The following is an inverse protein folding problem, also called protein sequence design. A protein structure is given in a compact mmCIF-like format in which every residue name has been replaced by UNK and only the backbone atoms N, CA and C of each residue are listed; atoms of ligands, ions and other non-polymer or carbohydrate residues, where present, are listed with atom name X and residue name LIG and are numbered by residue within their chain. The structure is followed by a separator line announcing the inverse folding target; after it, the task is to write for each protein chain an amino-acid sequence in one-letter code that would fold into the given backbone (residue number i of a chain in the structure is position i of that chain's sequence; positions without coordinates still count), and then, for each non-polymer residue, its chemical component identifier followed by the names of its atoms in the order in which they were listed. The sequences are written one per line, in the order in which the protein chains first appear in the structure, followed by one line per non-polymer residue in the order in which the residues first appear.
data_IF_695690608599
#
_entry.id   IF_695690608599
#
_cell.length_a   1.000
_cell.length_b   1.000
_cell.length_c   1.000
_cell.angle_alpha   90.00
_cell.angle_beta   90.00
_cell.angle_gamma   90.00
#
_symmetry.space_group_name_H-M   'P 1'
#
loop_
_entity.id
_entity.type
_entity.pdbx_description
1 polymer ?
#
# COMPACT_ATOMS: atom_id res chain seq x y z
N UNK A 1 -29.72 30.42 -1.33
CA UNK A 1 -28.41 30.36 -2.00
C UNK A 1 -27.20 30.71 -0.72
N UNK A 2 -26.41 29.52 -0.80
CA UNK A 2 -25.62 29.32 0.62
C UNK A 2 -24.17 29.90 0.67
N UNK A 3 -23.92 30.93 1.58
CA UNK A 3 -21.96 31.49 1.26
C UNK A 3 -21.41 30.86 1.22
N UNK A 4 -20.59 30.86 0.68
CA UNK A 4 -19.47 30.06 -0.11
C UNK A 4 -18.28 29.76 1.36
N UNK A 5 -18.53 31.07 1.96
CA UNK A 5 -17.45 31.52 2.82
C UNK A 5 -16.58 30.50 4.03
N UNK A 6 -17.56 29.56 4.34
CA UNK A 6 -17.08 28.13 5.29
C UNK A 6 -16.54 27.77 4.59
N UNK A 7 -16.96 27.00 3.53
CA UNK A 7 -16.13 26.45 2.36
C UNK A 7 -14.83 26.70 2.29
N UNK A 8 -14.71 28.29 1.96
CA UNK A 8 -12.96 29.06 1.51
C UNK A 8 -12.26 28.71 2.78
N UNK A 9 -12.79 29.05 4.14
CA UNK A 9 -12.37 28.73 5.41
C UNK A 9 -11.89 27.54 5.84
N UNK A 10 -12.90 26.20 5.54
CA UNK A 10 -12.65 25.10 5.78
C UNK A 10 -10.86 24.60 4.86
N UNK A 11 -11.07 25.12 3.68
CA UNK A 11 -10.12 24.79 2.60
C UNK A 11 -9.01 25.51 2.98
N UNK A 12 -8.97 26.57 3.67
CA UNK A 12 -7.38 27.44 3.68
C UNK A 12 -7.13 26.64 4.98
N UNK A 13 -7.93 26.26 5.65
CA UNK A 13 -7.38 25.73 6.80
C UNK A 13 -6.80 24.36 6.47
N UNK A 14 -7.25 23.71 5.69
CA UNK A 14 -6.41 22.17 4.83
C UNK A 14 -5.25 22.87 4.39
N UNK A 15 -5.10 23.82 3.69
CA UNK A 15 -4.37 24.00 2.57
C UNK A 15 -2.84 24.78 4.02
N UNK A 16 -3.17 25.79 4.64
CA UNK A 16 -2.32 25.81 5.51
C UNK A 16 -1.58 25.04 6.88
N UNK A 17 -2.93 24.21 6.79
CA UNK A 17 -2.58 22.65 7.85
C UNK A 17 -1.49 21.72 7.51
N UNK A 18 -1.24 21.40 5.83
CA UNK A 18 -0.87 20.75 5.29
C UNK A 18 0.88 21.56 4.73
N UNK A 19 0.81 22.84 4.95
CA UNK A 19 2.08 23.72 4.70
C UNK A 19 2.06 24.49 3.53
N UNK A 20 0.69 24.45 2.99
CA UNK A 20 0.19 25.16 1.66
C UNK A 20 0.50 26.79 2.35
N UNK A 21 1.40 27.55 2.31
CA UNK A 21 1.52 28.86 3.05
C UNK A 21 1.56 30.30 1.34
N UNK A 22 2.06 29.61 0.13
CA UNK A 22 2.20 30.39 -0.98
C UNK A 22 0.84 30.93 -1.88
N UNK A 23 -0.31 30.16 -1.35
CA UNK A 23 -1.73 30.81 -1.95
C UNK A 23 -2.78 30.36 -0.98
N UNK A 24 -3.81 31.15 -1.11
CA UNK A 24 -4.98 30.68 -0.43
C UNK A 24 -6.23 30.47 -1.32
N UNK A 25 -7.19 30.65 -0.56
CA UNK A 25 -8.65 31.21 -1.24
C UNK A 25 -9.47 31.91 -1.16
N UNK A 26 -9.73 33.36 -1.50
CA UNK A 26 -10.46 34.34 -1.56
C UNK A 26 -11.78 34.49 -2.14
N UNK A 27 -12.62 34.70 -1.33
CA UNK A 27 -14.28 35.01 -2.08
C UNK A 27 -14.50 36.13 -3.19
N UNK A 28 -15.12 36.42 -3.59
CA UNK A 28 -15.19 37.25 -4.42
C UNK A 28 -15.97 38.77 -3.59
N UNK A 29 -16.47 39.44 -4.21
CA UNK A 29 -17.28 40.55 -3.25
C UNK A 29 -18.80 40.25 -3.31
N UNK A 30 -19.32 39.86 -3.71
CA UNK A 30 -20.49 39.06 -4.04
C UNK A 30 -20.35 37.84 -3.48
N UNK A 31 -19.31 37.47 -2.58
CA UNK A 31 -19.62 35.86 -2.28
C UNK A 31 -20.03 34.78 -2.60
N UNK A 32 -20.31 34.57 -3.78
CA UNK A 32 -20.67 33.66 -4.38
C UNK A 32 -19.47 33.00 -5.35
N UNK A 33 -18.18 33.78 -5.66
CA UNK A 33 -17.07 32.92 -6.12
C UNK A 33 -16.10 32.76 -5.07
N UNK A 34 -14.89 32.17 -5.90
CA UNK A 34 -13.73 32.22 -4.78
C UNK A 34 -12.56 32.22 -5.81
N UNK A 35 -11.53 32.77 -5.98
CA UNK A 35 -10.37 33.82 -6.50
C UNK A 35 -9.12 32.65 -5.45
N UNK A 36 -8.31 31.96 -6.32
CA UNK A 36 -6.68 31.62 -5.74
C UNK A 36 -6.48 33.03 -5.58
N UNK A 37 -5.55 32.88 -4.57
CA UNK A 37 -5.27 34.43 -4.66
C UNK A 37 -3.22 34.33 -3.46
N UNK A 38 -2.16 34.80 -4.19
CA UNK A 38 -0.63 34.97 -2.81
C UNK A 38 -1.34 35.85 -2.10
N UNK A 39 0.05 35.96 -1.21
CA UNK A 39 0.06 36.66 0.06
C UNK A 39 -0.45 37.78 0.16
N UNK A 40 0.22 38.39 -1.07
CA UNK A 40 -0.11 39.87 -1.71
C UNK A 40 -1.24 39.95 -2.35
N UNK A 41 -2.37 39.29 -2.34
CA UNK A 41 -3.07 39.64 -2.93
C UNK A 41 -3.34 39.46 -4.07
N UNK A 42 -2.39 39.19 -5.24
CA UNK A 42 -2.79 38.93 -6.64
C UNK A 42 -2.81 37.27 -7.21
N UNK A 43 -3.49 37.95 -7.82
CA UNK A 43 -4.03 36.33 -8.80
C UNK A 43 -2.59 35.53 -8.79
N UNK A 44 -3.11 34.04 -8.52
CA UNK A 44 -1.56 33.15 -9.05
C UNK A 44 -1.67 33.24 -10.39
N UNK A 45 -2.78 32.72 -11.17
CA UNK A 45 -2.24 32.25 -12.79
C UNK A 45 -1.80 31.35 -12.53
N UNK A 46 -1.01 30.76 -13.67
CA UNK A 46 -0.52 29.49 -14.26
C UNK A 46 0.66 29.32 -13.12
N UNK A 47 1.10 29.36 -11.94
CA UNK A 47 1.93 29.57 -11.56
C UNK A 47 1.95 28.47 -10.18
N UNK A 48 0.82 27.73 -9.98
CA UNK A 48 0.74 26.57 -9.68
C UNK A 48 1.74 25.41 -10.34
N UNK A 49 2.14 24.26 -8.95
CA UNK A 49 2.71 23.18 -9.64
C UNK A 49 1.74 22.50 -9.80
N UNK A 50 1.94 21.20 -10.76
CA UNK A 50 0.97 19.94 -10.84
C UNK A 50 -0.09 19.88 -9.61
N UNK A 51 0.89 19.68 -8.89
CA UNK A 51 0.73 19.11 -7.04
C UNK A 51 -0.18 19.86 -6.30
N UNK A 52 -0.17 21.32 -6.68
CA UNK A 52 -1.00 22.43 -6.07
C UNK A 52 -2.33 22.18 -6.51
N UNK A 53 -2.44 22.46 -8.05
CA UNK A 53 -3.66 21.77 -9.13
C UNK A 53 -3.99 20.97 -8.96
N UNK A 54 -3.54 19.75 -8.42
CA UNK A 54 -4.12 19.12 -8.31
C UNK A 54 -4.95 18.28 -6.90
N UNK A 55 -4.62 18.85 -6.00
CA UNK A 55 -4.47 18.90 -4.13
C UNK A 55 -5.74 20.02 -4.23
N UNK A 56 -5.65 21.33 -4.59
CA UNK A 56 -7.08 22.00 -4.91
C UNK A 56 -8.04 21.79 -5.28
N UNK A 57 -7.93 21.16 -6.64
CA UNK A 57 -8.88 20.64 -7.77
C UNK A 57 -9.81 19.41 -6.16
N UNK A 58 -8.69 18.58 -5.97
CA UNK A 58 -9.47 17.72 -5.13
C UNK A 58 -10.21 17.61 -3.85
N UNK A 59 -9.42 19.33 -3.12
CA UNK A 59 -10.41 20.15 -2.01
C UNK A 59 -11.71 20.59 -2.60
N UNK A 60 -11.83 20.98 -3.31
CA UNK A 60 -12.97 21.11 -4.42
C UNK A 60 -14.09 20.25 -4.57
N UNK A 61 -13.53 18.98 -4.91
CA UNK A 61 -14.28 18.34 -4.94
C UNK A 61 -14.96 17.36 -3.91
N UNK A 62 -14.18 17.21 -3.00
CA UNK A 62 -13.90 16.61 -1.53
C UNK A 62 -15.76 17.19 -0.68
N UNK A 63 -15.37 18.91 -0.47
CA UNK A 63 -16.16 19.70 0.19
C UNK A 63 -17.55 19.86 -0.84
N UNK A 64 -17.50 19.58 -2.30
CA UNK A 64 -18.54 19.30 -3.16
C UNK A 64 -19.17 18.27 -3.04
N UNK A 65 -18.61 16.97 -2.44
CA UNK A 65 -19.36 16.05 -2.33
C UNK A 65 -19.89 15.97 -0.77
N UNK A 66 -18.84 16.08 -0.01
CA UNK A 66 -19.80 16.76 1.84
C UNK A 66 -21.00 17.51 1.76
N UNK A 67 -20.63 18.45 1.12
CA UNK A 67 -21.57 19.79 0.83
C UNK A 67 -22.41 19.65 -0.20
N UNK A 68 -23.50 20.82 -0.29
CA UNK A 68 -24.37 20.81 -1.48
C UNK A 68 -24.45 22.26 -1.66
N UNK A 69 -24.08 22.15 -3.67
CA UNK A 69 -24.13 23.66 -3.86
C UNK A 69 -25.52 24.16 -3.88
N UNK A 70 -26.58 23.81 -4.04
CA UNK A 70 -28.21 23.97 -3.35
C UNK A 70 -28.39 23.43 -2.18
N UNK A 71 -29.41 24.46 -1.39
CA UNK A 71 -30.44 24.12 -0.16
C UNK A 71 -31.21 22.50 -0.49
N UNK A 72 -31.39 22.32 -1.58
CA UNK A 72 -32.56 21.42 -2.19
C UNK A 72 -31.53 19.85 -2.22
N UNK A 73 -30.31 19.97 -2.54
CA UNK A 73 -29.60 18.56 -2.86
C UNK A 73 -28.93 18.29 -1.68
N UNK A 74 -29.09 18.69 -0.27
CA UNK A 74 -28.61 18.09 0.74
C UNK A 74 -28.99 16.41 0.80
N UNK A 75 -30.34 16.48 0.86
CA UNK A 75 -31.18 15.49 0.76
C UNK A 75 -31.05 14.05 -0.04
N UNK A 76 -30.37 14.46 -1.11
CA UNK A 76 -30.48 13.44 -2.48
C UNK A 76 -29.02 12.49 -2.04
N UNK A 77 -29.22 11.06 -1.88
CA UNK A 77 -28.59 10.40 -2.42
C UNK A 77 -27.46 10.66 -3.34
N UNK A 78 -26.25 9.95 -3.25
CA UNK A 78 -25.39 10.54 -4.12
C UNK A 78 -24.36 9.25 -4.53
N UNK A 79 -23.94 8.63 -5.63
CA UNK A 79 -22.35 7.82 -5.61
C UNK A 79 -21.39 8.57 -6.27
N UNK A 80 -20.49 8.56 -5.09
CA UNK A 80 -19.09 9.49 -5.72
C UNK A 80 -18.27 8.46 -6.89
N UNK A 81 -17.50 8.99 -7.51
CA UNK A 81 -16.69 8.02 -8.23
C UNK A 81 -15.08 9.24 -8.21
N UNK A 82 -14.41 8.39 -7.79
CA UNK A 82 -12.82 8.84 -7.44
C UNK A 82 -12.22 8.56 -8.81
N UNK A 83 -11.65 8.95 -9.48
CA UNK A 83 -10.39 8.30 -10.75
C UNK A 83 -9.44 8.96 -10.58
N UNK A 84 -8.43 8.13 -10.01
CA UNK A 84 -6.67 8.38 -9.94
C UNK A 84 -6.62 9.89 -9.23
N UNK A 85 -6.72 10.02 -7.66
CA UNK A 85 -7.08 11.15 -7.49
C UNK A 85 -5.61 12.28 -7.21
N UNK A 86 -4.48 11.02 -7.40
CA UNK A 86 -3.12 11.74 -7.33
C UNK A 86 -2.63 11.03 -8.42
N UNK A 87 -1.94 12.46 -9.19
CA UNK A 87 -1.10 12.46 -10.37
C UNK A 87 0.06 11.92 -10.59
N UNK A 88 0.59 12.44 -9.47
CA UNK A 88 2.02 12.30 -9.18
C UNK A 88 2.80 11.86 -7.89
N UNK A 89 4.10 11.85 -7.83
CA UNK A 89 5.01 10.92 -6.20
C UNK A 89 5.00 11.78 -5.82
N UNK A 90 4.40 13.05 -5.37
CA UNK A 90 4.43 13.86 -4.35
C UNK A 90 3.58 13.08 -2.98
N UNK A 91 5.04 12.38 -2.31
CA UNK A 91 4.64 11.52 -0.90
C UNK A 91 3.11 12.58 -0.19
N UNK A 92 3.82 13.76 -0.18
CA UNK A 92 2.96 14.34 0.96
C UNK A 92 1.70 14.96 0.56
N UNK A 93 1.18 15.00 -1.02
CA UNK A 93 0.09 15.16 -1.62
C UNK A 93 -0.95 13.75 -1.36
N UNK A 94 -0.02 12.34 -1.78
CA UNK A 94 -0.31 11.27 -1.27
C UNK A 94 -1.30 10.71 -0.12
N UNK A 95 -0.88 11.24 1.06
CA UNK A 95 -1.17 11.26 2.57
C UNK A 95 -2.22 11.81 2.66
N UNK A 96 -2.38 13.20 2.25
CA UNK A 96 -2.97 14.31 2.38
C UNK A 96 -4.86 13.69 2.00
N UNK A 97 -4.35 13.25 0.76
CA UNK A 97 -5.63 12.75 0.08
C UNK A 97 -5.61 12.23 0.64
N UNK A 98 -5.34 10.83 0.33
CA UNK A 98 -5.40 9.10 1.32
C UNK A 98 -6.29 9.17 2.66
N UNK A 99 -5.88 10.33 3.28
CA UNK A 99 -6.51 10.60 4.89
C UNK A 99 -8.16 10.90 4.76
N UNK A 100 -8.29 12.15 3.46
CA UNK A 100 -9.50 12.55 2.72
C UNK A 100 -10.91 11.31 2.61
N UNK A 101 -10.06 11.04 1.70
CA UNK A 101 -10.27 9.40 0.97
C UNK A 101 -11.15 8.83 1.82
N UNK A 102 -10.14 8.68 2.96
CA UNK A 102 -10.53 7.06 4.39
C UNK A 102 -11.84 7.99 5.52
N UNK A 103 -11.85 9.31 5.36
CA UNK A 103 -13.04 9.95 5.86
C UNK A 103 -14.20 10.24 5.27
N UNK A 104 -14.37 10.28 4.00
CA UNK A 104 -15.50 10.21 3.17
C UNK A 104 -15.81 8.45 3.16
N UNK A 105 -15.08 7.18 2.76
CA UNK A 105 -15.13 5.86 2.99
C UNK A 105 -15.91 6.03 4.46
N UNK A 106 -15.09 5.93 5.83
CA UNK A 106 -15.76 5.54 6.93
C UNK A 106 -17.52 6.20 6.82
N UNK A 107 -17.41 8.16 6.63
CA UNK A 107 -18.79 8.60 6.80
C UNK A 107 -19.81 7.74 5.95
N UNK A 108 -19.30 6.95 5.08
CA UNK A 108 -19.83 6.79 3.85
C UNK A 108 -20.47 4.97 4.79
N UNK A 109 -19.71 4.15 4.61
CA UNK A 109 -19.64 2.31 5.58
C UNK A 109 -20.45 3.33 6.75
N UNK A 110 -20.48 3.91 7.61
CA UNK A 110 -21.51 4.38 8.81
C UNK A 110 -22.32 4.64 8.68
N UNK A 111 -23.15 5.22 7.47
CA UNK A 111 -24.08 5.60 7.12
C UNK A 111 -24.47 7.10 7.16
N UNK A 112 -23.67 7.59 7.81
CA UNK A 112 -23.18 9.36 8.15
C UNK A 112 -23.95 10.05 7.35
N UNK A 113 -23.45 9.69 5.79
CA UNK A 113 -24.18 10.86 4.97
C UNK A 113 -24.85 10.76 3.96
N UNK A 114 -25.61 11.39 3.02
CA UNK A 114 -26.45 11.26 1.74
C UNK A 114 -25.41 10.55 0.63
N UNK A 115 -23.86 10.19 0.63
CA UNK A 115 -23.50 9.07 -0.12
C UNK A 115 -23.34 8.05 0.19
N UNK A 116 -24.11 7.10 -0.69
CA UNK A 116 -24.45 5.81 -0.93
C UNK A 116 -23.59 4.32 -0.97
N UNK A 117 -22.73 5.24 -2.13
CA UNK A 117 -21.32 4.16 -2.54
C UNK A 117 -20.34 5.50 -3.19
N UNK A 118 -19.10 4.59 -2.96
CA UNK A 118 -17.55 5.25 -3.26
C UNK A 118 -16.95 4.32 -4.51
N UNK A 119 -17.22 4.63 -5.50
CA UNK A 119 -16.31 3.92 -6.39
C UNK A 119 -14.56 4.36 -6.50
N UNK A 120 -13.48 3.83 -6.19
CA UNK A 120 -12.19 4.57 -6.08
C UNK A 120 -11.62 3.93 -7.26
N UNK A 121 -11.35 4.15 -8.44
CA UNK A 121 -9.81 4.19 -9.37
C UNK A 121 -8.80 4.51 -9.15
N UNK A 122 -7.50 3.79 -9.18
CA UNK A 122 -6.15 4.11 -9.61
C UNK A 122 -5.55 3.26 -9.95
N UNK A 123 -4.44 3.56 -10.34
CA UNK A 123 -3.56 2.83 -10.89
C UNK A 123 -2.19 2.79 -9.60
N UNK A 124 -2.59 3.78 -8.59
CA UNK A 124 -1.13 4.13 -7.79
C UNK A 124 -1.38 3.08 -6.58
N UNK A 125 -0.54 2.57 -6.80
CA UNK A 125 -0.52 1.32 -5.54
C UNK A 125 -0.14 1.70 -3.71
N UNK A 126 0.68 2.67 -3.66
CA UNK A 126 0.99 3.27 -2.51
C UNK A 126 -0.82 3.84 -2.24
N UNK A 127 -1.33 5.17 -2.55
CA UNK A 127 -2.67 5.11 -2.53
C UNK A 127 -3.27 4.63 -2.31
N UNK A 128 -3.75 3.23 -2.87
CA UNK A 128 -4.39 2.28 -2.83
C UNK A 128 -3.87 1.41 -1.55
N UNK A 129 -3.03 1.20 -1.09
CA UNK A 129 -2.23 0.46 -0.23
C UNK A 129 -3.07 1.06 1.00
N UNK A 130 -2.25 2.43 1.24
CA UNK A 130 -3.00 3.83 2.14
C UNK A 130 -4.47 3.52 2.32
N UNK A 131 -5.36 3.63 1.47
CA UNK A 131 -6.73 3.68 1.78
C UNK A 131 -7.09 1.91 2.34
N UNK A 132 -6.50 0.97 2.02
CA UNK A 132 -7.04 -0.51 2.10
C UNK A 132 -6.32 -0.73 3.37
N UNK A 133 -5.85 -0.04 4.50
CA UNK A 133 -5.49 -1.03 5.28
C UNK A 133 -6.01 -1.78 6.29
N UNK A 134 -5.71 -2.97 6.22
CA UNK A 134 -6.50 -3.76 7.06
C UNK A 134 -7.39 -3.82 8.63
N UNK A 135 -5.86 -2.91 9.17
CA UNK A 135 -6.96 -2.67 10.82
C UNK A 135 -8.23 -1.36 10.36
N UNK A 136 -7.98 -0.76 9.51
CA UNK A 136 -8.77 0.48 9.17
C UNK A 136 -10.19 -0.30 8.42
N UNK A 137 -10.10 -1.25 7.82
CA UNK A 137 -11.35 -2.15 6.89
C UNK A 137 -11.70 -2.94 7.86
N UNK A 138 -10.64 -3.53 8.70
CA UNK A 138 -11.65 -4.41 9.68
C UNK A 138 -13.10 -4.88 10.27
N UNK A 139 -13.22 -3.43 10.67
CA UNK A 139 -14.23 -3.27 11.22
C UNK A 139 -16.12 -2.81 10.79
N UNK A 140 -15.44 -3.08 8.88
CA UNK A 140 -16.92 -2.97 7.98
C UNK A 140 -16.53 -3.97 7.02
N UNK A 141 -16.33 -5.07 7.57
CA UNK A 141 -16.45 -6.37 6.34
C UNK A 141 -17.53 -6.37 5.83
N UNK A 142 -17.67 -6.91 4.32
CA UNK A 142 -18.98 -6.83 4.12
C UNK A 142 -19.14 -5.28 3.36
N UNK A 143 -18.80 -4.48 3.54
CA UNK A 143 -19.36 -3.03 3.38
C UNK A 143 -18.17 -2.20 2.23
N UNK A 144 -16.86 -3.41 1.76
CA UNK A 144 -16.21 -2.87 0.42
C UNK A 144 -15.84 -4.44 -0.11
N UNK A 145 -15.17 -4.40 -1.39
CA UNK A 145 -14.97 -4.94 -2.32
C UNK A 145 -13.42 -4.10 -2.91
N UNK A 146 -12.83 -5.66 -3.41
CA UNK A 146 -11.54 -4.82 -4.32
C UNK A 146 -11.77 -5.55 -5.78
N UNK A 147 -11.33 -4.73 -6.68
CA UNK A 147 -11.14 -5.58 -8.23
C UNK A 147 -10.10 -4.91 -8.71
N UNK A 148 -9.86 -5.56 -9.34
CA UNK A 148 -8.50 -5.02 -10.73
C UNK A 148 -9.72 -5.69 -12.33
N UNK A 149 -8.88 -4.10 -12.69
CA UNK A 149 -8.82 -4.28 -14.28
C UNK A 149 -7.44 -4.39 -15.29
N UNK A 150 -7.73 -6.11 -15.88
CA UNK A 150 -6.98 -5.80 -16.22
C UNK A 150 -7.06 -5.38 -18.16
N UNK A 151 -5.83 -4.97 -18.86
CA UNK A 151 -6.38 -4.91 -20.33
C UNK A 151 -5.42 -5.97 -20.99
N UNK A 152 -5.86 -6.78 -21.57
CA UNK A 152 -4.86 -8.20 -22.78
C UNK A 152 -5.67 -8.28 -24.25
N UNK A 153 -4.54 -7.95 -24.95
CA UNK A 153 -4.81 -8.13 -26.32
C UNK A 153 -5.61 -6.85 -26.59
N UNK A 154 -6.19 -5.78 -26.41
CA UNK A 154 -7.12 -4.58 -26.05
C UNK A 154 -8.33 -4.84 -25.76
N UNK A 155 -8.65 -5.94 -24.92
CA UNK A 155 -10.09 -6.71 -24.12
C UNK A 155 -9.35 -6.11 -22.45
N UNK A 156 -10.06 -5.53 -22.06
CA UNK A 156 -10.83 -5.35 -21.17
C UNK A 156 -11.19 -6.32 -19.84
N UNK A 157 -10.49 -6.76 -19.02
CA UNK A 157 -11.01 -7.54 -18.06
C UNK A 157 -11.29 -7.31 -16.61
N UNK A 158 -12.42 -7.31 -15.71
CA UNK A 158 -12.64 -7.07 -14.61
C UNK A 158 -12.79 -8.38 -13.31
N UNK A 159 -12.03 -7.96 -12.29
CA UNK A 159 -11.76 -9.52 -11.72
C UNK A 159 -12.14 -8.79 -9.92
N UNK A 160 -13.03 -9.58 -9.44
CA UNK A 160 -13.05 -9.05 -8.23
C UNK A 160 -12.33 -10.48 -7.44
N UNK A 161 -12.28 -9.16 -6.34
CA UNK A 161 -11.13 -10.04 -5.26
C UNK A 161 -11.68 -9.97 -3.51
N UNK A 162 -11.80 -10.85 -2.83
CA UNK A 162 -12.76 -10.94 -1.73
C UNK A 162 -11.87 -10.42 -0.35
N UNK A 163 -9.93 -10.39 -0.75
CA UNK A 163 -8.96 -10.09 0.61
C UNK A 163 -8.46 -8.82 -0.51
N UNK A 164 -6.96 -7.77 0.17
CA UNK A 164 -6.53 -6.98 -0.59
C UNK A 164 -6.04 -7.50 -1.41
N UNK A 165 -5.85 -7.56 -3.04
CA UNK A 165 -4.74 -8.05 -4.60
C UNK A 165 -3.42 -7.80 -3.97
N UNK A 166 -3.14 -6.66 -3.78
CA UNK A 166 -1.84 -5.89 -3.41
C UNK A 166 -1.11 -6.20 -2.50
N UNK A 167 -0.13 -6.83 -2.95
CA UNK A 167 1.14 -6.93 -1.72
C UNK A 167 2.45 -6.17 -2.22
N UNK A 168 2.81 -6.03 -1.11
CA UNK A 168 4.73 -5.09 -1.35
C UNK A 168 5.27 -6.26 -1.50
N UNK A 169 6.33 -5.59 -2.10
CA UNK A 169 7.83 -7.07 -2.79
C UNK A 169 8.00 -7.70 -1.34
N UNK A 170 8.12 -7.84 0.00
CA UNK A 170 8.60 -8.17 0.53
C UNK A 170 7.27 -9.34 0.78
N UNK A 171 6.06 -8.95 0.68
CA UNK A 171 4.94 -10.01 0.91
C UNK A 171 4.45 -11.27 -0.16
N UNK A 172 5.13 -10.53 -1.27
CA UNK A 172 5.30 -11.14 -2.58
C UNK A 172 6.22 -12.62 -2.22
N UNK A 173 7.74 -12.21 -1.70
CA UNK A 173 8.66 -13.05 -1.25
C UNK A 173 7.69 -14.44 -0.83
N UNK A 174 7.02 -14.28 0.08
CA UNK A 174 6.20 -14.85 1.24
C UNK A 174 5.36 -15.73 0.65
N UNK A 175 4.98 -15.04 -0.12
CA UNK A 175 4.07 -15.70 -0.58
C UNK A 175 4.19 -16.86 -1.88
N UNK A 176 5.96 -16.89 -2.57
CA UNK A 176 6.68 -17.84 -2.90
C UNK A 176 7.15 -18.79 -2.62
N UNK A 177 7.73 -18.81 -1.23
CA UNK A 177 7.81 -19.67 -0.25
C UNK A 177 6.45 -20.88 0.08
N UNK A 178 5.35 -19.72 0.55
CA UNK A 178 3.79 -20.94 0.69
C UNK A 178 3.76 -21.41 -0.82
N UNK A 179 3.55 -20.73 -1.90
CA UNK A 179 3.40 -21.56 -3.29
C UNK A 179 4.43 -23.11 -3.42
N UNK A 180 5.50 -22.97 -2.86
CA UNK A 180 6.70 -23.21 -3.24
C UNK A 180 6.27 -24.89 -1.61
N UNK A 181 6.24 -24.75 -0.73
CA UNK A 181 5.44 -25.94 0.00
C UNK A 181 4.18 -26.58 -0.23
N UNK A 182 3.24 -25.81 -1.16
CA UNK A 182 1.91 -26.41 -1.47
C UNK A 182 2.21 -26.91 -2.74
N UNK A 183 3.05 -26.65 -3.70
CA UNK A 183 2.93 -27.40 -5.30
C UNK A 183 4.28 -28.11 -6.19
N UNK A 184 5.12 -27.85 -4.79
CA UNK A 184 6.59 -28.35 -5.62
C UNK A 184 7.01 -27.50 -6.44
N UNK A 185 7.13 -25.74 -6.13
CA UNK A 185 7.78 -25.18 -7.06
C UNK A 185 9.33 -25.00 -7.52
N UNK A 186 9.44 -24.40 -8.76
CA UNK A 186 11.03 -24.42 -8.99
C UNK A 186 12.19 -24.11 -7.60
N UNK A 187 13.34 -25.17 -7.96
CA UNK A 187 14.54 -25.21 -7.17
C UNK A 187 15.20 -23.75 -7.09
N UNK A 188 15.63 -23.25 -8.02
CA UNK A 188 16.76 -22.03 -8.21
C UNK A 188 15.56 -20.77 -7.97
N UNK A 189 14.56 -20.42 -8.00
CA UNK A 189 13.26 -19.63 -7.49
C UNK A 189 13.63 -19.46 -5.66
N UNK A 190 13.46 -20.72 -5.54
CA UNK A 190 12.96 -21.08 -4.34
C UNK A 190 14.61 -20.32 -3.26
N UNK A 191 15.63 -20.38 -3.45
CA UNK A 191 16.74 -19.93 -2.99
C UNK A 191 16.74 -18.86 -3.00
N UNK A 192 16.56 -18.08 -4.33
CA UNK A 192 16.80 -16.43 -3.92
C UNK A 192 15.81 -15.37 -3.14
N UNK A 193 14.65 -16.50 -3.01
CA UNK A 193 13.94 -15.89 -2.20
C UNK A 193 13.85 -16.12 -1.16
N UNK A 194 14.02 -17.52 -0.09
CA UNK A 194 14.24 -17.41 0.83
C UNK A 194 15.37 -16.43 1.59
N UNK A 195 16.56 -16.38 0.89
CA UNK A 195 17.63 -15.55 0.76
C UNK A 195 17.30 -13.89 1.12
N UNK A 196 16.22 -13.37 0.13
CA UNK A 196 16.04 -12.23 0.30
C UNK A 196 14.93 -11.94 1.79
N UNK A 197 14.45 -12.84 1.88
CA UNK A 197 13.92 -13.00 3.51
C UNK A 197 14.50 -12.68 4.45
N UNK A 198 15.55 -13.76 4.41
CA UNK A 198 16.47 -13.97 5.58
C UNK A 198 17.36 -12.24 5.27
N UNK A 199 17.82 -12.00 4.88
CA UNK A 199 19.05 -10.77 4.79
C UNK A 199 17.51 -9.65 5.03
N UNK A 200 16.54 -9.52 4.24
CA UNK A 200 15.58 -8.39 4.67
C UNK A 200 15.15 -8.11 6.05
N UNK A 201 14.53 -9.38 6.56
CA UNK A 201 14.43 -9.61 8.18
C UNK A 201 15.41 -9.49 8.81
N UNK A 202 16.43 -10.27 9.05
CA UNK A 202 17.68 -9.76 9.94
C UNK A 202 18.60 -9.25 9.44
N UNK A 203 19.19 -9.33 8.77
CA UNK A 203 20.76 -8.10 8.27
C UNK A 203 19.64 -6.56 8.23
N UNK A 204 18.62 -6.29 7.11
CA UNK A 204 18.35 -4.79 7.40
C UNK A 204 17.65 -4.46 8.37
N UNK A 205 16.32 -5.12 9.21
CA UNK A 205 15.63 -4.84 9.94
C UNK A 205 16.33 -5.45 11.58
N UNK A 206 16.61 -6.36 11.88
CA UNK A 206 16.84 -7.31 12.61
C UNK A 206 18.36 -6.30 13.27
N UNK A 207 19.34 -6.08 12.35
CA UNK A 207 21.00 -5.45 12.41
C UNK A 207 22.02 -6.59 13.04
N UNK A 208 21.40 -8.17 12.24
CA UNK A 208 22.54 -8.85 12.23
C UNK A 208 23.63 -8.42 11.26
N UNK A 209 25.04 -8.38 11.42
CA UNK A 209 26.04 -8.26 10.63
C UNK A 209 26.37 -9.00 9.35
N UNK A 210 25.93 -10.29 9.57
CA UNK A 210 26.23 -11.99 8.67
C UNK A 210 25.29 -12.01 8.56
N UNK A 211 24.55 -13.18 7.60
CA UNK A 211 23.65 -14.16 7.87
C UNK A 211 24.15 -15.15 8.64
N UNK A 212 25.56 -15.67 8.82
CA UNK A 212 26.78 -16.77 9.19
C UNK A 212 26.17 -16.43 10.57
N UNK A 213 26.38 -15.05 11.35
CA UNK A 213 25.68 -14.87 12.83
C UNK A 213 24.44 -15.71 13.50
N UNK A 214 23.50 -16.20 12.61
CA UNK A 214 22.45 -16.40 12.70
C UNK A 214 22.71 -18.08 13.14
N UNK A 215 23.80 -18.64 12.63
CA UNK A 215 24.31 -20.07 13.10
C UNK A 215 25.01 -20.24 14.70
N UNK A 216 24.76 -18.90 15.13
CA UNK A 216 25.21 -18.88 16.77
C UNK A 216 24.21 -19.04 17.71
N UNK A 217 22.60 -19.25 16.76
CA UNK A 217 21.40 -19.24 17.71
C UNK A 217 21.61 -20.53 17.30
N UNK A 218 21.66 -21.82 17.24
CA UNK A 218 21.00 -22.91 16.96
C UNK A 218 21.87 -23.58 18.46
N UNK A 219 21.89 -23.94 19.03
CA UNK A 219 22.43 -24.77 20.36
C UNK A 219 23.22 -25.67 19.95
N UNK A 220 22.50 -26.71 19.00
CA UNK A 220 22.80 -28.17 18.76
C UNK A 220 23.91 -27.90 17.20
N UNK A 221 25.13 -28.46 17.99
CA UNK A 221 26.13 -28.07 16.59
C UNK A 221 25.51 -29.21 15.39
N UNK A 222 24.84 -30.39 15.45
CA UNK A 222 24.36 -30.84 14.26
C UNK A 222 23.51 -29.77 13.49
N UNK A 223 22.52 -29.16 14.08
CA UNK A 223 21.67 -28.06 13.55
C UNK A 223 22.51 -26.82 13.17
N UNK A 224 23.21 -26.61 14.07
CA UNK A 224 24.12 -25.19 13.13
C UNK A 224 24.69 -25.48 12.46
N UNK A 225 25.20 -26.88 11.67
CA UNK A 225 25.83 -27.72 10.52
C UNK A 225 24.53 -27.51 9.35
N UNK A 226 23.87 -27.89 9.67
CA UNK A 226 22.29 -28.15 9.07
C UNK A 226 21.69 -27.18 8.14
N UNK A 227 22.03 -25.40 9.47
CA UNK A 227 21.72 -24.05 8.79
C UNK A 227 22.94 -23.48 8.34
N UNK A 228 24.23 -23.73 8.49
CA UNK A 228 25.30 -23.29 7.72
C UNK A 228 25.32 -23.90 6.39
N UNK A 229 25.03 -25.12 6.22
CA UNK A 229 24.86 -26.00 4.62
C UNK A 229 23.49 -25.36 3.87
N UNK A 230 22.40 -24.91 4.39
CA UNK A 230 21.22 -23.84 4.22
C UNK A 230 21.76 -22.33 3.39
N UNK A 231 22.71 -21.77 4.49
CA UNK A 231 22.90 -20.54 4.06
C UNK A 231 24.16 -20.94 2.88
N UNK A 232 25.00 -21.54 2.82
CA UNK A 232 25.61 -21.86 1.49
C UNK A 232 24.68 -22.36 0.25
N UNK A 233 23.39 -23.04 0.82
CA UNK A 233 22.59 -23.48 -0.40
C UNK A 233 22.00 -22.15 -1.27
N UNK A 234 21.16 -21.37 -0.35
CA UNK A 234 20.52 -19.97 -0.94
C UNK A 234 21.86 -18.97 -1.41
N UNK A 235 22.97 -18.58 -1.09
CA UNK A 235 23.91 -18.05 -1.24
C UNK A 235 24.58 -18.36 -2.90
N UNK A 236 24.57 -19.66 -3.35
CA UNK A 236 24.97 -20.87 -4.23
C UNK A 236 24.17 -20.23 -5.54
N UNK A 237 22.49 -20.42 -5.03
CA UNK A 237 21.40 -19.73 -6.24
C UNK A 237 21.14 -18.67 -6.36
N UNK A 238 21.91 -18.12 -5.95
CA UNK A 238 21.69 -16.39 -6.25
C UNK A 238 22.56 -16.04 -6.98
N UNK A 239 23.95 -16.83 -7.62
CA UNK A 239 25.21 -15.83 -7.76
C UNK A 239 25.02 -15.98 -9.63
N UNK A 240 23.87 -16.65 -10.34
CA UNK A 240 23.74 -16.65 -11.87
C UNK A 240 23.70 -17.94 -11.85
N UNK A 241 23.17 -18.34 -13.13
CA UNK A 241 23.17 -19.80 -13.57
C UNK A 241 24.31 -20.24 -13.99
N UNK A 242 24.56 -21.28 -13.11
CA UNK A 242 26.31 -21.68 -12.91
C UNK A 242 26.31 -22.81 -14.64
N UNK A 243 26.95 -22.23 -15.77
CA UNK A 243 27.67 -23.05 -16.13
C UNK A 243 28.65 -23.83 -15.94
N UNK A 244 28.41 -24.88 -15.41
CA UNK A 244 29.22 -26.13 -15.17
C UNK A 244 29.00 -27.18 -13.92
N UNK A 245 29.11 -28.63 -14.11
CA UNK A 245 28.38 -29.66 -13.42
C UNK A 245 27.33 -30.33 -13.00
N UNK A 246 26.43 -30.70 -13.47
CA UNK A 246 25.47 -31.06 -13.21
C UNK A 246 25.65 -32.25 -12.45
N UNK A 247 25.77 -32.88 -11.27
CA UNK A 247 25.39 -33.30 -10.27
C UNK A 247 24.35 -34.17 -10.08
N UNK A 248 24.36 -34.97 -10.87
CA UNK A 248 23.15 -35.85 -10.91
C UNK A 248 22.54 -35.75 -9.19
N UNK A 249 21.88 -35.72 -8.95
CA UNK A 249 20.37 -35.49 -7.78
C UNK A 249 21.07 -35.11 -5.93
N UNK A 250 20.48 -33.97 -6.07
CA UNK A 250 20.69 -34.01 -4.33
C UNK A 250 19.22 -34.21 -3.49
N UNK A 251 19.52 -35.38 -3.15
CA UNK A 251 18.23 -35.97 -2.03
C UNK A 251 18.09 -34.81 -1.00
N UNK A 252 18.41 -33.77 -0.79
CA UNK A 252 18.06 -33.13 0.35
C UNK A 252 16.44 -32.51 -0.35
N UNK A 253 15.49 -32.44 -0.01
CA UNK A 253 14.33 -32.22 -0.02
C UNK A 253 13.99 -31.41 -0.14
N UNK A 254 13.19 -30.22 -0.76
CA UNK A 254 12.97 -28.90 -0.92
C UNK A 254 12.45 -28.69 0.61
N UNK A 255 11.76 -29.75 1.18
CA UNK A 255 11.21 -29.86 2.46
C UNK A 255 12.01 -29.68 3.41
N UNK A 256 12.93 -30.34 3.25
CA UNK A 256 14.53 -30.23 4.53
C UNK A 256 14.93 -28.89 4.64
N UNK A 257 15.16 -28.06 3.51
CA UNK A 257 15.25 -26.68 3.67
C UNK A 257 13.92 -25.61 3.80
N UNK A 258 13.10 -25.88 3.64
CA UNK A 258 12.10 -25.22 4.33
C UNK A 258 11.82 -25.65 5.74
N UNK A 259 11.84 -26.88 6.25
CA UNK A 259 11.99 -26.70 7.71
C UNK A 259 12.78 -26.42 8.41
N UNK A 260 14.34 -26.41 7.56
CA UNK A 260 15.44 -24.93 8.35
C UNK A 260 14.96 -24.08 8.25
N UNK A 261 14.19 -23.52 6.95
CA UNK A 261 13.83 -21.59 6.96
C UNK A 261 12.96 -21.41 8.44
N UNK A 262 11.83 -22.24 8.23
CA UNK A 262 10.89 -22.37 9.71
C UNK A 262 11.98 -22.24 10.88
N UNK A 263 12.64 -23.37 10.71
CA UNK A 263 13.48 -23.34 12.67
C UNK A 263 14.19 -22.37 12.54
N UNK A 264 15.12 -21.52 11.56
CA UNK A 264 15.51 -20.52 11.48
C UNK A 264 14.91 -19.18 12.56
N UNK A 265 13.73 -19.00 12.34
CA UNK A 265 12.36 -18.10 12.69
C UNK A 265 12.22 -18.20 14.27
N UNK A 266 12.54 -19.84 14.39
CA UNK A 266 11.97 -20.35 16.02
C UNK A 266 12.97 -20.39 16.79
N UNK A 267 14.24 -20.51 16.23
CA UNK A 267 15.44 -20.52 17.50
C UNK A 267 16.25 -19.24 17.77
N UNK A 268 15.90 -18.08 17.00
CA UNK A 268 16.07 -16.69 17.05
C UNK A 268 14.84 -16.01 17.47
N UNK A 269 13.76 -17.12 18.28
CA UNK A 269 12.53 -16.11 18.69
C UNK A 269 11.45 -15.21 18.02
N UNK A 270 11.65 -15.53 16.79
CA UNK A 270 10.89 -15.07 15.81
C UNK A 270 9.56 -15.53 15.28
N UNK A 271 9.45 -16.75 16.06
CA UNK A 271 8.24 -17.60 15.42
C UNK A 271 7.23 -17.03 14.62
N UNK A 272 6.64 -16.15 15.88
CA UNK A 272 5.70 -15.11 15.37
C UNK A 272 5.45 -14.65 14.13
N UNK A 273 6.82 -14.18 13.66
CA UNK A 273 6.14 -13.63 12.44
C UNK A 273 6.59 -14.62 11.61
N UNK A 274 7.18 -15.75 11.39
CA UNK A 274 6.96 -17.07 10.08
C UNK A 274 5.39 -17.30 10.50
N UNK A 275 4.80 -17.07 11.39
CA UNK A 275 2.72 -17.73 11.71
C UNK A 275 2.15 -16.71 10.73
N UNK A 276 2.64 -15.49 11.32
CA UNK A 276 2.02 -14.05 10.66
C UNK A 276 2.04 -14.32 8.78
N UNK A 277 3.24 -14.48 8.12
CA UNK A 277 3.28 -14.38 7.23
C UNK A 277 2.94 -15.69 5.92
N UNK A 278 3.30 -17.13 6.72
CA UNK A 278 3.04 -18.49 6.23
C UNK A 278 1.55 -18.33 6.20
N UNK A 279 0.38 -17.57 7.05
CA UNK A 279 -0.81 -17.39 7.48
C UNK A 279 -1.20 -18.69 8.17
N UNK A 280 -0.25 -19.42 9.15
CA UNK A 280 -0.34 -20.24 10.19
C UNK A 280 -1.15 -20.04 11.33
N UNK A 281 -2.17 -20.59 11.92
CA UNK A 281 -2.55 -20.10 13.39
C UNK A 281 -1.91 -21.06 14.53
#
# INVERSE_FOLDING_TARGET
MVSIKPIVNEINTLLKGYGFTNFSLACTEDEKFYRIQREDGQLVGETLSEGEVTFITFLYYYHLAKGSLKENDISKNKVLVIDDPISSLDSNILFMVSVLVKDLMKETMEEKTNIKQIIILTHNTYFYKEITLEYDLKRYQGKYSFWIIKKDNNVSKIKDYKENPIKNSYELLWQEVKQAKENNASWVSLQNVMRRIIEYYFRILGGFKHNDSLSECFENIEEERVFSSFISWFNDGSHGISDDLFVQSQDTSIETYLKVFEKTFKETGHEAHYKMMMRIK
#
